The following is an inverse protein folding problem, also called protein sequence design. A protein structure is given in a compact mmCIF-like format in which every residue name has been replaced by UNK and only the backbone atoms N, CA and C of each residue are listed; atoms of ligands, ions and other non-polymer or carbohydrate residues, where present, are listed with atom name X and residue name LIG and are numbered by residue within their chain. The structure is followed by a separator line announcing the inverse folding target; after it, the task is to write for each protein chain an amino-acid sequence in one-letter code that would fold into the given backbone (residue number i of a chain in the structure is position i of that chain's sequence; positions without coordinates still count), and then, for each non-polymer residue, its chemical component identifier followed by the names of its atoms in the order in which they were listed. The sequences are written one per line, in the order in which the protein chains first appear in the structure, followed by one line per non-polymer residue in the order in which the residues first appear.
data_IF_902695376009
#
_entry.id   IF_902695376009
#
_cell.length_a   1.000
_cell.length_b   1.000
_cell.length_c   1.000
_cell.angle_alpha   90.00
_cell.angle_beta   90.00
_cell.angle_gamma   90.00
#
_symmetry.space_group_name_H-M   'P 1'
#
loop_
_entity.id
_entity.type
_entity.pdbx_description
1 polymer ?
#
# COMPACT_ATOMS: atom_id res chain seq x y z
N UNK A 1 -11.11 -7.07 18.73
CA UNK A 1 -10.13 -6.70 17.93
C UNK A 1 -9.27 -8.02 17.24
N UNK A 2 -9.21 -9.17 18.38
CA UNK A 2 -8.44 -10.64 17.99
C UNK A 2 -9.82 -11.15 16.79
N UNK A 3 -10.88 -11.29 16.42
CA UNK A 3 -11.67 -12.12 15.69
C UNK A 3 -11.52 -11.16 14.16
N UNK A 4 -11.28 -9.81 14.24
CA UNK A 4 -11.12 -9.05 12.71
C UNK A 4 -9.73 -8.86 12.49
N UNK A 5 -8.70 -9.31 13.32
CA UNK A 5 -7.84 -9.87 12.46
C UNK A 5 -7.57 -11.03 12.18
N UNK A 6 -7.85 -12.23 12.78
CA UNK A 6 -8.24 -13.55 12.14
C UNK A 6 -9.07 -13.69 10.94
N UNK A 7 -10.10 -12.69 10.37
CA UNK A 7 -10.94 -12.90 9.74
C UNK A 7 -10.38 -11.89 8.62
N UNK A 8 -8.99 -11.10 8.20
CA UNK A 8 -8.43 -10.20 7.79
C UNK A 8 -7.20 -11.53 7.14
N UNK A 9 -6.58 -12.39 7.69
CA UNK A 9 -6.01 -13.35 6.90
C UNK A 9 -7.11 -14.30 5.99
N UNK A 10 -7.89 -14.67 6.57
CA UNK A 10 -8.82 -15.45 5.54
C UNK A 10 -9.34 -14.88 4.48
N UNK A 11 -9.90 -13.04 4.71
CA UNK A 11 -10.28 -12.55 3.43
C UNK A 11 -9.07 -12.19 2.29
N UNK A 12 -7.97 -12.04 2.84
CA UNK A 12 -7.10 -12.06 2.31
C UNK A 12 -6.33 -12.81 1.27
N UNK A 13 -6.27 -14.45 1.77
CA UNK A 13 -6.42 -15.64 1.35
C UNK A 13 -7.49 -15.93 0.11
N UNK A 14 -8.81 -15.49 0.14
CA UNK A 14 -9.47 -16.06 -0.16
C UNK A 14 -10.04 -14.78 -1.58
N UNK A 15 -9.38 -13.64 -1.25
CA UNK A 15 -9.96 -12.81 -2.06
C UNK A 15 -9.04 -12.80 -2.87
N UNK A 16 -7.57 -12.13 -2.48
CA UNK A 16 -6.37 -12.33 -3.20
C UNK A 16 -6.06 -13.49 -4.14
N UNK A 17 -5.86 -14.37 -3.24
CA UNK A 17 -4.94 -15.39 -3.85
C UNK A 17 -6.02 -16.46 -4.85
N UNK A 18 -7.19 -16.72 -4.21
CA UNK A 18 -8.57 -16.98 -5.27
C UNK A 18 -8.66 -16.12 -6.17
N UNK A 19 -8.60 -15.13 -6.42
CA UNK A 19 -8.87 -13.97 -7.66
C UNK A 19 -7.65 -13.93 -8.25
N UNK A 20 -6.25 -13.95 -7.84
CA UNK A 20 -5.15 -14.53 -8.40
C UNK A 20 -5.28 -15.85 -9.71
N UNK A 21 -5.89 -16.56 -8.92
CA UNK A 21 -6.16 -18.48 -9.51
C UNK A 21 -6.64 -18.21 -10.71
N UNK A 22 -7.70 -17.22 -9.99
CA UNK A 22 -9.18 -17.32 -11.28
C UNK A 22 -8.78 -16.52 -12.20
N UNK A 23 -8.04 -15.25 -12.35
CA UNK A 23 -7.10 -14.90 -13.42
C UNK A 23 -5.99 -15.66 -14.03
N UNK A 24 -5.26 -15.87 -13.56
CA UNK A 24 -4.40 -17.10 -14.00
C UNK A 24 -5.25 -18.17 -15.26
N UNK A 25 -6.00 -18.52 -14.10
CA UNK A 25 -6.74 -19.99 -14.96
C UNK A 25 -7.92 -19.43 -16.51
N UNK A 26 -7.93 -18.23 -16.57
CA UNK A 26 -8.58 -17.57 -17.59
C UNK A 26 -7.88 -17.22 -18.36
N UNK A 27 -6.51 -16.22 -18.44
CA UNK A 27 -5.92 -15.48 -18.95
C UNK A 27 -4.48 -15.58 -19.11
N UNK A 28 -4.14 -16.37 -19.80
CA UNK A 28 -2.77 -16.81 -20.01
C UNK A 28 -1.88 -16.14 -20.08
N UNK A 29 -0.46 -15.93 -18.82
CA UNK A 29 0.56 -15.04 -18.45
C UNK A 29 1.36 -14.37 -19.57
N UNK A 30 1.29 -15.09 -21.05
CA UNK A 30 2.02 -14.61 -22.47
C UNK A 30 0.88 -13.49 -22.29
N UNK A 31 -0.26 -13.43 -22.66
CA UNK A 31 -1.68 -11.98 -23.38
C UNK A 31 -0.96 -11.13 -21.97
N UNK A 32 -0.39 -10.96 -21.29
CA UNK A 32 -0.12 -9.65 -20.48
C UNK A 32 1.06 -8.56 -21.01
N UNK A 33 0.77 -7.87 -22.14
CA UNK A 33 1.65 -7.10 -22.72
C UNK A 33 1.68 -5.46 -22.11
N UNK A 34 3.62 -5.07 -21.70
CA UNK A 34 3.70 -3.74 -21.47
C UNK A 34 2.93 -3.09 -22.29
N UNK A 35 2.45 -2.06 -22.06
CA UNK A 35 1.57 -0.74 -22.62
C UNK A 35 3.57 0.28 -23.13
N UNK A 36 2.59 1.61 -24.08
CA UNK A 36 3.98 1.83 -24.51
C UNK A 36 4.72 3.23 -23.14
N UNK A 37 3.36 3.18 -22.33
CA UNK A 37 3.72 3.88 -20.83
C UNK A 37 4.52 3.08 -19.84
N UNK A 38 5.04 1.69 -19.98
CA UNK A 38 5.41 1.02 -18.80
C UNK A 38 4.42 0.40 -18.14
N UNK A 39 2.66 0.61 -18.11
CA UNK A 39 1.92 0.05 -17.95
C UNK A 39 1.28 -1.42 -18.21
N UNK A 40 0.66 -2.07 -17.24
CA UNK A 40 0.51 -3.14 -17.48
C UNK A 40 -1.71 -3.33 -17.77
N UNK A 41 -2.24 -3.87 -18.61
CA UNK A 41 -4.04 -3.89 -18.44
C UNK A 41 -4.06 -4.41 -17.15
N UNK A 42 -4.96 -3.88 -16.88
CA UNK A 42 -5.64 -4.30 -15.79
C UNK A 42 -6.31 -5.63 -15.73
N UNK A 43 -5.63 -7.08 -15.10
CA UNK A 43 -5.80 -8.28 -15.04
C UNK A 43 -7.73 -8.70 -15.08
N UNK A 44 -8.16 -7.57 -13.92
CA UNK A 44 -9.71 -7.56 -14.12
C UNK A 44 -10.76 -7.40 -15.08
N UNK A 45 -9.80 -6.45 -15.98
CA UNK A 45 -11.04 -5.60 -17.14
C UNK A 45 -10.59 -6.96 -18.48
N UNK A 46 -9.06 -7.84 -18.53
CA UNK A 46 -9.03 -8.72 -19.40
C UNK A 46 -9.89 -9.59 -19.28
N UNK A 47 -10.08 -10.13 -18.02
CA UNK A 47 -11.07 -11.58 -18.04
C UNK A 47 -12.16 -11.79 -18.52
N UNK A 48 -13.11 -10.31 -18.12
CA UNK A 48 -14.07 -10.13 -18.99
C UNK A 48 -14.12 -9.74 -20.74
N UNK A 49 -13.27 -9.39 -20.88
CA UNK A 49 -13.27 -9.08 -22.63
C UNK A 49 -12.74 -10.06 -23.56
N UNK A 50 -11.93 -11.26 -22.74
CA UNK A 50 -11.73 -12.60 -23.25
C UNK A 50 -12.88 -13.43 -22.91
N UNK A 51 -13.99 -13.19 -21.74
CA UNK A 51 -14.89 -13.66 -22.14
C UNK A 51 -15.90 -13.23 -22.95
N UNK A 52 -15.83 -12.13 -23.51
CA UNK A 52 -16.89 -11.44 -25.03
C UNK A 52 -17.71 -11.11 -23.99
N UNK A 53 -17.77 -10.45 -22.95
CA UNK A 53 -18.52 -9.06 -22.47
C UNK A 53 -18.08 -8.25 -21.71
N UNK A 54 -17.83 -7.07 -23.32
CA UNK A 54 -17.73 -5.89 -23.29
C UNK A 54 -18.09 -5.16 -22.29
N UNK A 55 -19.61 -4.98 -21.73
CA UNK A 55 -20.05 -4.49 -21.28
C UNK A 55 -20.13 -4.86 -19.75
N UNK A 56 -19.64 -5.70 -19.17
CA UNK A 56 -19.01 -6.20 -18.10
C UNK A 56 -17.45 -5.70 -17.00
N UNK A 57 -16.75 -5.73 -18.64
CA UNK A 57 -15.67 -4.59 -18.51
C UNK A 57 -15.47 -3.74 -18.07
N UNK A 58 -16.33 -2.93 -19.15
CA UNK A 58 -16.81 -1.48 -18.64
C UNK A 58 -17.18 -1.17 -16.91
N UNK A 59 -18.20 -2.01 -16.67
CA UNK A 59 -18.58 -1.98 -15.04
C UNK A 59 -17.53 -2.29 -14.33
N UNK A 60 -16.55 -3.30 -14.79
CA UNK A 60 -16.06 -3.35 -13.75
C UNK A 60 -14.39 -2.35 -13.76
N UNK A 61 -13.95 -1.88 -14.66
CA UNK A 61 -13.16 -0.80 -14.95
C UNK A 61 -13.70 0.98 -14.06
N UNK A 62 -15.25 0.77 -14.15
CA UNK A 62 -15.55 1.76 -13.10
C UNK A 62 -16.01 1.11 -12.01
N UNK A 63 -15.75 -0.03 -11.23
CA UNK A 63 -15.66 -0.37 -9.33
C UNK A 63 -14.35 -0.46 -9.54
N UNK A 64 -13.45 -0.42 -10.00
CA UNK A 64 -11.92 -0.42 -10.14
C UNK A 64 -11.60 1.27 -10.18
N UNK A 65 -12.06 2.27 -10.76
CA UNK A 65 -11.60 3.72 -10.34
C UNK A 65 -12.61 4.08 -8.89
N UNK A 66 -13.51 3.48 -8.66
CA UNK A 66 -13.80 3.72 -7.46
C UNK A 66 -13.61 3.33 -6.13
N UNK A 67 -13.39 2.22 -6.43
CA UNK A 67 -12.20 1.66 -5.35
C UNK A 67 -10.93 2.16 -5.06
N UNK A 68 -10.13 2.13 -6.22
CA UNK A 68 -8.80 3.27 -6.00
C UNK A 68 -9.64 4.68 -5.46
N UNK A 69 -10.03 5.44 -5.79
CA UNK A 69 -10.55 6.75 -5.42
C UNK A 69 -10.86 6.48 -3.72
N UNK A 70 -11.36 5.46 -3.28
CA UNK A 70 -11.65 5.28 -1.78
C UNK A 70 -10.48 5.03 -1.22
N UNK A 71 -9.47 3.96 -1.84
CA UNK A 71 -8.01 4.17 -1.30
C UNK A 71 -7.07 5.01 -0.94
N UNK A 72 -7.35 5.50 -2.13
CA UNK A 72 -6.60 7.27 -2.53
C UNK A 72 -7.08 7.93 -0.98
N UNK A 73 -8.31 8.29 -1.12
CA UNK A 73 -9.07 9.07 0.27
C UNK A 73 -8.47 8.82 1.96
N UNK A 74 -8.73 7.00 1.25
CA UNK A 74 -7.58 6.72 3.31
C UNK A 74 -6.86 6.71 3.11
N UNK A 75 -5.96 6.79 2.40
CA UNK A 75 -4.45 7.50 2.61
C UNK A 75 -4.20 8.95 2.66
N UNK A 76 -4.84 9.94 2.40
CA UNK A 76 -4.49 10.90 2.11
C UNK A 76 -4.96 11.42 4.03
N UNK A 77 -6.03 10.99 4.02
CA UNK A 77 -6.61 10.78 5.89
C UNK A 77 -5.20 10.38 6.40
N UNK A 78 -4.86 9.58 5.86
CA UNK A 78 -3.76 8.66 7.25
C UNK A 78 -2.79 9.55 7.33
N UNK A 79 -2.01 9.74 6.10
CA UNK A 79 -0.81 11.06 5.84
C UNK A 79 -1.25 12.39 6.37
N UNK A 80 -2.18 12.45 6.47
CA UNK A 80 -2.59 14.26 6.83
C UNK A 80 -2.57 13.69 9.12
N UNK A 81 -3.21 12.76 9.18
CA UNK A 81 -2.62 12.30 10.82
C UNK A 81 -1.31 11.92 10.89
N UNK A 82 -0.63 11.68 10.28
CA UNK A 82 0.85 11.40 10.21
C UNK A 82 2.03 12.59 10.56
N UNK A 83 1.29 13.46 9.19
CA UNK A 83 1.95 14.90 9.14
C UNK A 83 1.43 15.53 10.63
N UNK A 84 0.44 15.60 11.12
CA UNK A 84 -0.23 16.47 12.27
C UNK A 84 0.28 16.04 13.48
N UNK A 85 0.52 14.41 13.75
CA UNK A 85 1.57 13.87 14.71
C UNK A 85 2.70 14.60 14.83
N UNK A 86 3.74 14.44 13.72
CA UNK A 86 4.86 14.70 13.73
C UNK A 86 4.92 16.46 13.84
N UNK A 87 4.04 17.31 13.14
CA UNK A 87 4.00 18.59 13.39
C UNK A 87 3.75 19.21 14.94
N UNK A 88 2.69 18.14 15.87
CA UNK A 88 2.58 18.35 17.03
C UNK A 88 4.07 18.39 18.00
N UNK A 89 4.79 17.34 17.39
CA UNK A 89 5.97 17.39 18.09
C UNK A 89 6.74 17.99 17.67
N UNK A 90 6.79 18.85 16.38
CA UNK A 90 7.86 19.65 16.34
C UNK A 90 8.27 20.87 16.47
N UNK A 91 8.95 21.28 17.06
CA UNK A 91 9.72 23.18 17.88
C UNK A 91 9.36 24.21 16.34
N UNK A 92 9.34 23.48 15.09
CA UNK A 92 9.15 24.44 13.99
C UNK A 92 7.99 25.03 13.72
N UNK A 93 8.34 26.55 14.08
CA UNK A 93 7.02 27.45 13.91
C UNK A 93 6.31 27.31 12.01
N UNK A 94 7.31 26.55 11.12
CA UNK A 94 6.66 26.51 9.88
C UNK A 94 5.56 25.05 9.97
N UNK A 95 5.76 24.13 10.54
CA UNK A 95 5.31 22.96 11.58
C UNK A 95 3.70 23.36 12.16
N UNK A 96 4.05 24.36 12.74
CA UNK A 96 2.42 24.39 13.84
C UNK A 96 1.87 25.10 13.52
N UNK A 97 1.61 25.41 11.82
CA UNK A 97 0.32 25.53 11.26
C UNK A 97 -0.26 23.93 10.63
N UNK A 98 0.35 23.09 10.69
CA UNK A 98 -0.31 21.60 10.88
C UNK A 98 -0.23 20.96 12.03
N UNK A 99 -0.11 21.36 12.79
CA UNK A 99 -0.88 21.10 14.00
C UNK A 99 -2.01 21.61 14.38
N UNK A 100 -2.81 22.41 13.72
CA UNK A 100 -3.96 22.79 13.70
C UNK A 100 -5.04 22.26 13.85
N UNK A 101 -6.08 22.14 14.48
CA UNK A 101 -7.41 21.16 14.49
C UNK A 101 -8.59 21.90 14.07
N UNK A 102 -9.04 21.72 13.05
CA UNK A 102 -10.29 22.29 12.51
C UNK A 102 -11.53 22.14 14.01
N UNK A 103 -12.51 23.18 13.64
CA UNK A 103 -13.70 22.88 14.37
C UNK A 103 -14.48 21.62 14.57
N UNK A 104 -14.31 21.31 13.27
CA UNK A 104 -14.94 19.94 13.14
C UNK A 104 -13.61 18.78 14.03
N UNK A 105 -13.19 19.33 14.50
CA UNK A 105 -12.14 18.01 15.52
C UNK A 105 -10.98 17.28 14.58
N UNK A 106 -10.80 17.93 13.25
CA UNK A 106 -9.24 16.75 12.29
C UNK A 106 -8.80 18.33 12.09
N UNK A 107 -7.67 17.42 11.31
CA UNK A 107 -6.23 18.30 10.86
C UNK A 107 -6.55 18.88 10.06
N UNK A 108 -7.10 19.64 9.34
CA UNK A 108 -7.45 20.23 7.65
C UNK A 108 -6.34 20.30 7.31
N UNK A 109 -5.43 21.39 7.68
CA UNK A 109 -4.45 21.79 6.89
C UNK A 109 -3.25 20.82 6.99
N UNK A 110 -3.18 19.59 7.68
CA UNK A 110 -2.31 18.52 7.56
C UNK A 110 -2.62 17.88 6.33
N UNK A 111 -3.89 17.60 6.23
CA UNK A 111 -4.79 16.14 5.33
C UNK A 111 -4.84 17.37 4.13
N UNK A 112 -4.92 18.77 3.96
CA UNK A 112 -4.63 19.02 2.40
C UNK A 112 -3.31 19.34 2.21
N UNK A 113 -2.51 19.78 3.09
CA UNK A 113 -0.93 19.66 2.65
C UNK A 113 -0.39 18.06 1.99
N UNK A 114 -0.99 17.07 2.84
CA UNK A 114 -0.54 15.39 2.12
C UNK A 114 -1.17 15.64 0.76
N UNK A 115 -2.99 15.59 0.65
CA UNK A 115 -3.23 16.03 -0.63
C UNK A 115 -2.51 16.62 -1.70
N UNK A 116 -2.24 18.04 -1.31
CA UNK A 116 -1.05 18.68 -2.35
C UNK A 116 -0.32 17.65 -2.80
N UNK A 117 1.01 16.90 -1.65
CA UNK A 117 1.65 16.31 -2.31
C UNK A 117 1.78 15.11 -3.52
N UNK A 118 0.44 14.90 -2.84
CA UNK A 118 -0.12 13.57 -4.06
C UNK A 118 -0.08 13.98 -5.10
N UNK A 119 -0.45 15.11 -5.52
CA UNK A 119 -0.85 15.62 -6.91
C UNK A 119 0.46 15.69 -7.94
N UNK A 120 1.22 15.76 -6.84
CA UNK A 120 2.80 15.98 -7.90
C UNK A 120 2.67 14.40 -8.77
N UNK A 121 2.39 13.61 -8.52
CA UNK A 121 2.52 12.04 -9.29
C UNK A 121 1.87 12.75 -10.49
N UNK A 122 0.44 12.62 -10.50
CA UNK A 122 -0.14 13.23 -11.68
C UNK A 122 0.50 14.20 -13.13
N UNK A 123 1.32 15.20 -12.12
CA UNK A 123 1.61 15.80 -12.83
C UNK A 123 3.07 15.91 -13.03
N UNK A 124 3.70 15.14 -12.80
CA UNK A 124 5.15 14.01 -12.86
C UNK A 124 4.93 13.57 -14.62
N UNK A 125 3.91 12.39 -14.16
CA UNK A 125 3.40 11.27 -15.08
C UNK A 125 2.93 11.96 -16.45
N UNK A 126 2.35 13.11 -16.54
CA UNK A 126 2.21 14.40 -17.47
C UNK A 126 3.29 14.67 -18.17
N UNK A 127 4.70 14.48 -18.10
CA UNK A 127 5.50 15.33 -18.33
C UNK A 127 5.95 14.65 -19.72
N UNK A 128 6.06 14.56 -21.12
CA UNK A 128 6.24 13.80 -21.93
C UNK A 128 7.93 13.90 -21.92
N UNK A 129 8.41 12.42 -22.30
CA UNK A 129 9.42 11.47 -21.92
C UNK A 129 10.00 11.44 -20.70
N UNK A 130 8.93 11.23 -19.60
CA UNK A 130 9.11 10.39 -18.32
C UNK A 130 8.47 9.31 -18.55
N UNK A 131 9.26 8.11 -19.31
CA UNK A 131 7.86 7.46 -19.25
C UNK A 131 8.39 6.44 -18.07
N UNK A 132 7.57 5.96 -17.28
CA UNK A 132 7.90 5.20 -16.17
C UNK A 132 7.43 5.86 -14.52
N UNK A 133 7.69 6.96 -14.91
CA UNK A 133 6.99 7.84 -12.86
C UNK A 133 6.15 6.72 -12.54
N UNK A 134 4.78 6.08 -12.64
CA UNK A 134 4.59 5.39 -11.95
C UNK A 134 4.94 4.06 -11.62
N UNK A 135 5.82 3.27 -12.13
CA UNK A 135 6.56 2.15 -11.87
C UNK A 135 7.54 2.78 -11.00
N UNK A 136 8.47 3.44 -10.83
CA UNK A 136 8.87 4.09 -9.97
C UNK A 136 8.64 4.76 -8.76
N UNK A 137 7.47 5.81 -8.80
CA UNK A 137 6.77 5.88 -7.53
C UNK A 137 6.62 4.44 -6.91
N UNK A 138 5.59 3.52 -7.52
CA UNK A 138 5.15 2.56 -7.04
C UNK A 138 6.34 1.35 -5.93
N UNK A 139 7.16 1.01 -6.90
CA UNK A 139 8.68 1.07 -6.34
C UNK A 139 9.28 1.37 -5.08
N UNK A 140 9.38 2.54 -5.46
CA UNK A 140 9.42 3.38 -3.83
C UNK A 140 8.42 3.15 -2.75
N UNK A 141 7.09 3.36 -2.97
CA UNK A 141 6.49 2.96 -2.00
C UNK A 141 6.82 1.84 -1.14
N UNK A 142 6.52 0.75 -2.18
CA UNK A 142 6.63 -0.84 -1.52
C UNK A 142 8.37 -0.61 -0.86
N UNK A 143 9.40 -0.38 -1.14
CA UNK A 143 10.15 -0.26 -0.66
C UNK A 143 10.50 0.27 0.46
N UNK A 144 9.26 1.71 0.98
CA UNK A 144 9.25 2.17 1.83
C UNK A 144 8.26 0.85 3.01
N UNK A 145 7.37 0.36 2.47
CA UNK A 145 6.65 -0.18 2.94
C UNK A 145 7.18 -1.68 3.62
N UNK A 146 8.09 -2.35 2.93
CA UNK A 146 8.65 -3.29 3.36
C UNK A 146 9.66 -2.78 4.23
N UNK A 147 10.79 -1.80 4.17
CA UNK A 147 11.10 -1.53 5.63
C UNK A 147 10.58 -1.07 7.06
N UNK A 148 9.16 -0.50 6.68
CA UNK A 148 8.41 -0.35 7.95
C UNK A 148 8.26 -2.01 8.24
N UNK A 149 7.82 -2.65 7.43
CA UNK A 149 7.50 -4.05 7.95
C UNK A 149 8.22 -4.87 9.30
N UNK A 150 9.78 -4.64 8.26
CA UNK A 150 10.99 -5.13 9.14
C UNK A 150 11.14 -4.36 10.60
N UNK A 151 10.93 -3.23 10.43
CA UNK A 151 10.77 -2.23 11.59
C UNK A 151 10.01 -2.48 12.65
N UNK A 152 8.87 -2.60 11.91
CA UNK A 152 7.21 -3.03 12.74
C UNK A 152 7.93 -5.10 13.54
N UNK A 153 8.38 -5.72 12.50
CA UNK A 153 8.42 -7.18 13.37
C UNK A 153 9.86 -6.83 14.45
N UNK A 154 10.92 -5.91 14.06
CA UNK A 154 12.02 -5.94 15.02
C UNK A 154 11.44 -5.36 16.41
N UNK A 155 10.63 -4.29 16.59
CA UNK A 155 9.75 -3.82 17.24
C UNK A 155 9.09 -4.98 18.41
N UNK A 156 8.10 -5.82 17.93
CA UNK A 156 7.51 -6.21 18.10
C UNK A 156 8.42 -7.84 18.75
N UNK A 157 9.21 -7.88 18.26
CA UNK A 157 10.34 -9.02 18.96
C UNK A 157 10.56 -8.39 20.20
N UNK A 158 11.41 -6.95 19.97
CA UNK A 158 12.04 -6.17 21.30
C UNK A 158 10.35 -5.79 22.56
N UNK A 159 9.45 -5.85 22.40
CA UNK A 159 8.35 -5.74 22.87
C UNK A 159 8.02 -6.96 23.62
N UNK A 160 8.09 -8.28 22.94
CA UNK A 160 8.08 -9.63 23.64
C UNK A 160 9.08 -9.94 24.61
N UNK A 161 10.15 -8.92 24.73
CA UNK A 161 11.10 -9.34 25.51
C UNK A 161 11.23 -8.18 26.68
N UNK A 162 10.16 -7.48 26.68
CA UNK A 162 10.42 -6.09 27.58
C UNK A 162 9.30 -6.44 28.39
N UNK A 163 9.60 -5.89 30.11
CA UNK A 163 8.79 -5.66 30.70
C UNK A 163 7.25 -5.05 30.68
N UNK A 164 7.20 -4.72 30.17
CA UNK A 164 5.86 -3.64 29.66
C UNK A 164 4.91 -4.56 28.59
N UNK A 165 5.28 -5.83 28.46
CA UNK A 165 4.23 -6.71 27.56
C UNK A 165 3.10 -7.19 28.30
N UNK A 166 2.22 -7.12 27.60
CA UNK A 166 0.52 -7.24 28.06
C UNK A 166 0.42 -9.26 27.40
N UNK A 167 0.81 -10.30 29.18
CA UNK A 167 -0.26 -11.29 27.62
C UNK A 167 -1.08 -12.10 27.77
N UNK A 168 -2.01 -10.73 28.55
CA UNK A 168 -3.64 -10.83 28.24
C UNK A 168 -4.00 -10.41 27.00
N UNK A 169 -3.31 -9.90 25.76
CA UNK A 169 -3.94 -9.58 25.26
C UNK A 169 -3.79 -10.65 23.68
N UNK A 170 -4.00 -10.49 22.29
CA UNK A 170 -3.79 -11.01 21.50
C UNK A 170 -2.31 -11.32 20.80
N UNK A 171 -2.08 -12.63 21.44
CA UNK A 171 -0.50 -12.90 21.19
C UNK A 171 -0.18 -13.89 20.12
N UNK A 172 0.91 -13.22 19.14
CA UNK A 172 1.38 -14.24 18.29
C UNK A 172 1.50 -15.66 18.72
N UNK A 173 1.79 -17.12 18.49
CA UNK A 173 2.05 -18.41 19.02
C UNK A 173 3.34 -18.34 18.26
N UNK A 174 4.57 -18.94 18.79
CA UNK A 174 5.96 -19.62 18.15
C UNK A 174 6.50 -18.20 17.59
N UNK A 175 6.35 -16.62 18.24
CA UNK A 175 6.61 -15.44 17.86
C UNK A 175 8.04 -15.14 17.46
N UNK A 176 9.22 -16.43 18.51
CA UNK A 176 10.51 -16.45 18.40
C UNK A 176 10.71 -16.71 17.24
N UNK A 177 10.54 -17.80 16.25
CA UNK A 177 10.33 -18.62 15.56
C UNK A 177 9.92 -17.55 14.28
N UNK A 178 8.77 -17.39 14.09
CA UNK A 178 7.93 -16.78 13.37
C UNK A 178 8.81 -15.11 12.94
N UNK A 179 8.71 -13.84 13.88
CA UNK A 179 9.38 -12.82 13.87
C UNK A 179 10.72 -13.27 12.71
N UNK A 180 11.93 -14.19 13.10
CA UNK A 180 12.66 -14.37 12.28
C UNK A 180 12.60 -14.37 10.88
N UNK A 181 11.58 -15.31 10.57
CA UNK A 181 11.14 -15.94 9.52
C UNK A 181 10.39 -14.86 8.33
N UNK A 182 9.83 -13.86 9.25
CA UNK A 182 9.14 -12.40 8.38
C UNK A 182 10.07 -11.65 8.34
N UNK A 183 11.03 -11.31 9.25
CA UNK A 183 11.78 -10.31 9.01
C UNK A 183 13.45 -10.70 8.06
N UNK A 184 13.68 -12.07 7.84
CA UNK A 184 13.85 -12.50 6.41
C UNK A 184 14.02 -12.62 5.54
N UNK A 185 12.41 -13.28 5.19
CA UNK A 185 11.43 -12.65 4.37
C UNK A 185 11.62 -11.61 3.70
N UNK A 186 11.25 -10.30 4.59
CA UNK A 186 10.69 -9.08 4.66
C UNK A 186 12.24 -8.12 3.60
N UNK A 187 13.51 -8.62 4.38
CA UNK A 187 14.85 -8.16 4.56
C UNK A 187 15.03 -9.12 2.91
N UNK A 188 14.70 -10.24 2.26
CA UNK A 188 15.35 -10.98 1.02
C UNK A 188 14.27 -10.20 0.05
N UNK A 189 12.97 -9.93 0.25
CA UNK A 189 12.25 -9.18 -1.05
C UNK A 189 12.73 -7.64 -0.78
N UNK A 190 13.02 -6.85 -0.21
CA UNK A 190 13.65 -5.45 0.00
C UNK A 190 15.42 -5.87 -0.94
N UNK A 191 16.19 -6.56 -0.84
CA UNK A 191 17.48 -6.92 -1.35
C UNK A 191 16.78 -7.35 -3.27
N UNK A 192 16.08 -8.56 -3.43
CA UNK A 192 15.33 -8.23 -4.81
C UNK A 192 14.83 -7.02 -5.06
N UNK A 193 14.19 -6.12 -4.75
CA UNK A 193 13.56 -5.23 -5.46
C UNK A 193 15.17 -3.78 -6.17
N UNK A 194 16.31 -4.41 -5.26
CA UNK A 194 17.49 -3.58 -5.70
C UNK A 194 17.91 -4.23 -6.25
N UNK A 195 17.99 -5.46 -6.61
CA UNK A 195 18.96 -6.24 -8.04
C UNK A 195 18.42 -6.26 -9.03
N UNK A 196 16.78 -5.98 -8.89
CA UNK A 196 16.02 -5.81 -10.14
C UNK A 196 16.49 -4.54 -11.44
N UNK A 197 16.98 -5.13 -12.08
CA UNK A 197 17.65 -4.06 -13.14
C UNK A 197 16.73 -3.03 -13.80
N UNK A 198 15.42 -3.42 -13.56
CA UNK A 198 13.84 -3.10 -14.02
C UNK A 198 13.29 -1.73 -13.46
N UNK A 199 13.87 -1.46 -12.43
CA UNK A 199 13.52 -0.19 -10.96
C UNK A 199 14.31 0.41 -11.14
N UNK A 200 15.59 0.22 -11.87
CA UNK A 200 16.33 1.57 -12.06
C UNK A 200 16.89 2.25 -13.28
#
# INVERSE_FOLDING_TARGET
LPKAVNELIMRILIFYVGALIAIMAIVPWRNFHENSDGSFGSPFIMVFKYAGLDWAAALVFFVVITAAASALNSLIYSAGRHLYQLASDSESPAMARLAEVSDHKVPAKAIVASGCMILFSPIINAIPGISGAFVLFASAASAVVIFIYVLTMLAHHRYRQSSDFLPDGFVMPAWQVFDWIAITFFVLVYVTLFLSTDTI
#
